data_IF_364882779010
#
_entry.id   IF_364882779010
#
_cell.length_a   1.000
_cell.length_b   1.000
_cell.length_c   1.000
_cell.angle_alpha   90.00
_cell.angle_beta   90.00
_cell.angle_gamma   90.00
#
_symmetry.space_group_name_H-M   'P 1'
#
loop_
_entity.id
_entity.type
_entity.pdbx_description
1 polymer ?
#
# COMPACT_ATOMS: atom_id res chain seq x y z
N UNK A 1 4.02 -9.54 12.35
CA UNK A 1 3.28 -10.39 10.90
C UNK A 1 3.50 -11.67 11.91
N UNK A 2 1.86 -12.62 11.44
CA UNK A 2 1.69 -13.23 12.43
C UNK A 2 1.88 -14.79 11.40
N UNK A 3 1.84 -14.96 10.00
CA UNK A 3 2.82 -15.94 8.71
C UNK A 3 3.11 -15.21 8.23
N UNK A 4 3.59 -16.25 7.25
CA UNK A 4 4.72 -15.15 6.12
C UNK A 4 4.09 -16.64 5.19
N UNK A 5 3.28 -16.76 4.09
CA UNK A 5 3.00 -16.95 2.81
C UNK A 5 2.96 -15.96 2.02
N UNK A 6 3.44 -16.08 0.75
CA UNK A 6 3.69 -14.61 -0.28
C UNK A 6 4.91 -13.54 0.09
N UNK A 7 4.65 -12.13 -0.48
CA UNK A 7 5.21 -11.06 -0.40
C UNK A 7 4.55 -10.25 0.59
N UNK A 8 5.23 -10.60 1.56
CA UNK A 8 5.01 -10.10 3.28
C UNK A 8 4.68 -8.34 2.75
N UNK A 9 5.83 -7.92 2.00
CA UNK A 9 5.53 -5.83 2.08
C UNK A 9 3.93 -5.97 1.59
N UNK A 10 3.60 -6.28 1.04
CA UNK A 10 2.21 -5.82 0.00
C UNK A 10 1.16 -6.11 1.05
N UNK A 11 1.75 -7.04 1.96
CA UNK A 11 0.61 -7.69 3.37
C UNK A 11 0.52 -6.09 4.18
N UNK A 12 1.45 -5.67 4.54
CA UNK A 12 2.13 -4.59 5.42
C UNK A 12 1.72 -3.27 4.97
N UNK A 13 1.77 -3.41 3.65
CA UNK A 13 1.24 -1.86 3.60
C UNK A 13 -0.34 -1.54 3.38
N UNK A 14 -1.08 -3.09 3.11
CA UNK A 14 -2.43 -3.23 2.66
C UNK A 14 -3.22 -3.11 4.38
N UNK A 15 -2.24 -3.70 5.20
CA UNK A 15 -3.07 -3.57 6.87
C UNK A 15 -2.57 -2.34 7.18
N UNK A 16 -1.38 -1.70 6.65
CA UNK A 16 -1.17 -0.05 7.42
C UNK A 16 -1.75 0.54 7.30
N UNK A 17 -2.78 0.63 5.84
CA UNK A 17 -3.57 1.49 5.00
C UNK A 17 -4.90 1.08 5.43
N UNK A 18 -5.41 0.05 5.34
CA UNK A 18 -6.95 -0.42 6.68
C UNK A 18 -6.60 0.11 8.13
N UNK A 19 -5.45 -0.22 8.58
CA UNK A 19 -5.68 0.19 10.17
C UNK A 19 -5.77 1.53 10.37
N UNK A 20 -5.05 2.86 9.47
CA UNK A 20 -5.00 3.96 9.15
C UNK A 20 -6.21 4.52 9.12
N UNK A 21 -6.64 3.67 8.34
CA UNK A 21 -8.69 4.44 7.84
C UNK A 21 -9.50 3.96 9.06
N UNK A 22 -9.17 3.24 9.96
CA UNK A 22 -10.18 3.11 11.16
C UNK A 22 -9.32 3.38 12.05
N UNK A 23 -8.34 4.13 12.37
CA UNK A 23 -7.58 4.28 13.67
C UNK A 23 -8.90 5.55 13.80
N UNK A 24 -9.14 6.09 15.14
CA UNK A 24 -10.21 6.92 15.74
C UNK A 24 -8.68 7.37 16.70
N UNK A 25 -8.55 8.80 16.59
CA UNK A 25 -7.60 9.53 17.56
C UNK A 25 -8.78 10.76 18.51
N UNK A 26 -7.98 10.75 19.76
CA UNK A 26 -8.62 11.59 20.56
C UNK A 26 -9.00 13.31 20.27
N UNK A 27 -9.64 13.86 20.46
CA UNK A 27 -9.58 15.76 19.73
C UNK A 27 -8.95 16.71 20.61
N UNK A 28 -8.20 16.74 20.14
CA UNK A 28 -6.97 18.03 21.02
C UNK A 28 -7.78 19.60 20.53
N UNK A 29 -7.23 19.89 21.64
CA UNK A 29 -7.63 21.20 21.99
C UNK A 29 -6.19 21.93 22.07
N UNK A 30 -6.01 23.03 21.89
CA UNK A 30 -5.15 23.92 22.11
C UNK A 30 -5.62 25.16 22.94
N UNK A 31 -4.87 25.68 23.55
CA UNK A 31 -5.66 27.14 24.14
C UNK A 31 -4.45 28.29 23.79
N UNK A 32 -3.27 27.80 23.49
CA UNK A 32 -2.30 28.64 22.96
C UNK A 32 -2.93 29.80 21.64
N UNK A 33 -2.60 30.78 21.80
CA UNK A 33 -2.59 31.65 20.97
C UNK A 33 -2.24 31.68 19.30
N UNK A 34 -2.46 31.75 18.38
CA UNK A 34 -1.54 31.60 16.76
C UNK A 34 -0.65 32.56 16.82
N UNK A 35 -0.50 33.49 17.18
CA UNK A 35 0.57 34.78 17.22
C UNK A 35 0.97 34.47 18.43
N UNK A 36 1.10 33.97 19.36
CA UNK A 36 2.01 33.83 20.75
C UNK A 36 3.24 32.31 20.35
N UNK A 37 4.58 33.80 19.97
CA UNK A 37 5.61 32.59 19.97
C UNK A 37 6.23 31.89 21.08
N UNK A 38 5.84 31.82 21.95
CA UNK A 38 6.08 31.28 23.38
C UNK A 38 6.32 29.77 23.36
N UNK A 39 7.05 28.85 23.56
CA UNK A 39 6.45 27.53 23.94
C UNK A 39 5.55 27.19 24.40
N UNK A 40 4.66 26.19 23.77
CA UNK A 40 3.56 25.56 23.65
C UNK A 40 3.68 24.71 25.59
N UNK A 41 2.85 24.59 26.63
CA UNK A 41 2.98 24.32 28.01
C UNK A 41 2.15 23.03 27.97
N UNK A 42 2.14 22.38 28.61
CA UNK A 42 1.07 20.82 29.02
C UNK A 42 -0.11 21.56 29.03
N UNK A 43 -0.28 22.58 29.63
CA UNK A 43 -1.26 22.78 30.74
C UNK A 43 -2.50 23.30 29.45
N UNK A 44 -1.98 23.87 28.20
CA UNK A 44 -2.42 24.55 27.30
C UNK A 44 -3.48 23.43 26.57
N UNK A 45 -2.51 21.94 27.04
CA UNK A 45 -3.24 20.92 25.68
C UNK A 45 -4.71 20.04 26.28
N UNK A 46 -5.93 19.84 25.91
CA UNK A 46 -6.88 19.42 26.54
C UNK A 46 -7.07 18.33 25.47
N UNK A 47 -7.07 17.25 25.98
CA UNK A 47 -7.50 16.01 25.52
C UNK A 47 -8.45 15.55 25.49
N UNK A 48 -9.64 16.10 24.98
CA UNK A 48 -11.03 14.85 24.51
C UNK A 48 -11.29 13.52 24.64
N UNK A 49 -12.08 12.99 25.56
CA UNK A 49 -12.63 11.62 25.66
C UNK A 49 -13.36 11.30 24.04
N UNK A 50 -13.96 12.53 23.24
CA UNK A 50 -14.41 12.05 21.88
C UNK A 50 -13.52 11.76 21.08
N UNK A 51 -13.62 10.86 19.75
CA UNK A 51 -12.49 10.60 18.95
C UNK A 51 -12.80 10.56 17.62
N UNK A 52 -11.72 11.46 16.71
CA UNK A 52 -12.05 11.88 15.40
C UNK A 52 -11.47 10.74 14.43
N UNK A 53 -11.82 10.12 13.37
CA UNK A 53 -11.00 9.59 12.49
C UNK A 53 -9.46 9.92 11.77
N UNK A 54 -8.71 9.75 11.42
CA UNK A 54 -7.39 10.34 10.86
C UNK A 54 -8.43 10.74 9.25
N UNK A 55 -8.56 11.83 8.54
CA UNK A 55 -8.31 12.25 7.16
C UNK A 55 -6.86 11.49 6.56
N UNK A 56 -7.58 10.72 5.65
CA UNK A 56 -6.34 10.10 4.61
C UNK A 56 -6.68 10.66 3.23
N UNK A 57 -5.47 11.43 2.71
CA UNK A 57 -5.71 11.91 1.45
C UNK A 57 -5.84 10.33 0.68
N UNK A 58 -4.71 9.45 0.50
CA UNK A 58 -4.53 9.03 -0.14
C UNK A 58 -4.79 7.42 0.42
N UNK A 59 -5.18 6.12 -0.21
CA UNK A 59 -4.93 4.72 0.04
C UNK A 59 -3.91 3.99 -0.76
N UNK A 60 -2.73 3.91 -0.25
CA UNK A 60 -1.83 2.64 -0.68
C UNK A 60 -1.85 1.47 -0.72
N UNK A 61 -1.72 0.96 -1.78
CA UNK A 61 -1.75 -0.51 -1.98
C UNK A 61 -0.55 -0.87 -2.77
N UNK A 62 0.16 -2.01 -2.31
CA UNK A 62 1.40 -2.99 -2.59
C UNK A 62 0.80 -3.67 -3.48
N UNK A 63 1.69 -4.02 -4.42
CA UNK A 63 1.51 -5.33 -5.27
C UNK A 63 3.19 -5.81 -5.96
N UNK A 64 3.26 -7.04 -5.97
CA UNK A 64 4.58 -7.57 -6.16
C UNK A 64 4.25 -8.59 -7.39
N UNK A 65 4.72 -8.51 -8.12
CA UNK A 65 4.70 -9.01 -9.53
C UNK A 65 6.38 -10.52 -9.66
N UNK A 66 5.62 -11.42 -10.56
CA UNK A 66 7.39 -12.45 -10.63
C UNK A 66 7.22 -12.59 -12.02
N UNK A 67 8.13 -12.08 -12.62
CA UNK A 67 8.70 -12.75 -14.27
C UNK A 67 9.14 -14.13 -14.19
N UNK A 68 8.20 -15.04 -14.94
CA UNK A 68 8.47 -16.39 -15.16
C UNK A 68 9.14 -16.46 -16.36
N UNK A 69 10.50 -17.04 -16.54
CA UNK A 69 10.86 -17.30 -18.41
C UNK A 69 10.57 -18.44 -18.49
N UNK A 70 9.86 -18.80 -19.15
CA UNK A 70 10.04 -20.09 -20.09
C UNK A 70 11.47 -20.67 -21.35
N UNK A 71 12.15 -21.00 -21.05
CA UNK A 71 13.44 -21.51 -21.92
C UNK A 71 12.76 -21.58 -23.34
N UNK A 72 11.22 -22.52 -23.27
CA UNK A 72 10.52 -22.85 -24.38
C UNK A 72 9.95 -22.22 -24.76
N UNK A 73 9.30 -20.77 -24.44
CA UNK A 73 8.07 -19.86 -24.94
C UNK A 73 9.40 -18.57 -24.95
N UNK A 74 8.69 -18.04 -26.05
CA UNK A 74 9.31 -16.44 -26.11
C UNK A 74 8.52 -15.27 -25.58
N UNK A 75 7.75 -15.44 -24.63
CA UNK A 75 7.14 -14.32 -23.60
C UNK A 75 7.57 -15.02 -22.27
N UNK A 76 7.78 -14.37 -21.56
CA UNK A 76 7.70 -13.52 -20.16
C UNK A 76 6.62 -13.84 -19.72
N UNK A 77 6.27 -14.83 -19.06
CA UNK A 77 4.62 -14.52 -18.13
C UNK A 77 4.77 -13.91 -16.56
N UNK A 78 4.04 -12.37 -16.38
CA UNK A 78 3.67 -11.95 -15.60
C UNK A 78 3.15 -13.41 -13.96
N UNK A 79 3.45 -13.32 -12.86
CA UNK A 79 2.98 -13.88 -12.24
C UNK A 79 2.78 -13.36 -11.02
N UNK A 80 1.37 -12.87 -10.25
CA UNK A 80 1.11 -12.59 -8.61
C UNK A 80 0.53 -13.35 -7.97
N UNK A 81 1.07 -13.28 -6.69
CA UNK A 81 1.23 -14.63 -5.33
C UNK A 81 2.06 -15.13 -5.74
N UNK A 82 2.38 -15.97 -6.36
CA UNK A 82 3.36 -17.60 -6.80
C UNK A 82 4.01 -18.02 -5.41
N UNK A 83 3.63 -19.22 -5.31
CA UNK A 83 4.35 -20.52 -4.50
C UNK A 83 5.69 -20.54 -4.48
N UNK A 84 6.38 -20.11 -3.12
CA UNK A 84 7.64 -19.97 -2.98
C UNK A 84 8.82 -20.81 -3.92
N UNK A 85 8.33 -22.02 -4.12
CA UNK A 85 9.13 -22.55 -5.72
C UNK A 85 8.67 -22.41 -6.89
N UNK A 86 8.01 -21.58 -6.83
CA UNK A 86 8.44 -20.92 -8.24
C UNK A 86 8.61 -19.40 -8.07
N UNK A 87 8.79 -18.65 -7.18
CA UNK A 87 9.26 -17.54 -6.99
C UNK A 87 10.82 -17.90 -7.03
N UNK A 88 11.84 -19.12 -6.64
CA UNK A 88 12.58 -18.81 -7.05
C UNK A 88 13.23 -19.57 -8.53
N UNK A 89 12.30 -19.81 -9.40
CA UNK A 89 12.67 -20.09 -10.65
C UNK A 89 12.77 -18.57 -11.59
N UNK A 90 12.01 -17.50 -10.59
CA UNK A 90 11.55 -16.05 -11.55
C UNK A 90 12.80 -15.25 -11.58
N UNK A 91 12.68 -14.96 -13.39
CA UNK A 91 14.07 -14.30 -13.67
C UNK A 91 14.04 -13.10 -13.09
N UNK A 92 12.76 -12.49 -12.68
CA UNK A 92 13.24 -10.91 -12.24
C UNK A 92 11.78 -10.60 -11.39
N UNK A 93 12.03 -9.53 -10.51
CA UNK A 93 10.51 -8.94 -9.63
C UNK A 93 10.15 -7.76 -9.69
N UNK A 94 8.81 -7.44 -9.63
CA UNK A 94 8.56 -6.07 -10.01
C UNK A 94 8.01 -5.63 -8.51
N UNK A 95 8.17 -4.90 -7.61
CA UNK A 95 7.66 -4.72 -6.21
C UNK A 95 7.15 -3.33 -6.44
N UNK A 96 5.70 -2.37 -6.24
CA UNK A 96 4.93 -1.61 -6.73
C UNK A 96 4.28 -0.75 -6.04
N UNK A 97 3.96 0.24 -5.67
CA UNK A 97 3.21 0.90 -4.33
C UNK A 97 2.11 2.02 -5.22
N UNK A 98 0.81 1.90 -5.55
CA UNK A 98 0.27 2.56 -5.96
C UNK A 98 -1.03 3.31 -5.61
N UNK A 99 -1.30 3.92 -5.40
CA UNK A 99 -2.74 5.20 -5.22
C UNK A 99 -4.01 5.25 -6.29
N UNK A 100 -4.80 4.67 -6.71
CA UNK A 100 -5.64 5.02 -7.59
C UNK A 100 -4.56 4.77 -9.10
N UNK A 101 -4.59 5.73 -9.40
CA UNK A 101 -3.32 5.96 -11.00
C UNK A 101 -2.12 6.17 -11.09
N UNK A 102 -1.72 6.26 -9.21
CA UNK A 102 -0.44 7.31 -8.84
C UNK A 102 0.79 5.79 -8.94
N UNK A 103 1.63 5.79 -9.17
CA UNK A 103 2.64 4.77 -9.05
C UNK A 103 3.41 5.76 -8.24
N UNK A 104 3.34 5.23 -6.50
CA UNK A 104 4.20 6.28 -5.71
C UNK A 104 5.29 5.44 -5.54
N UNK A 105 5.37 4.37 -5.71
CA UNK A 105 6.97 3.43 -5.60
C UNK A 105 6.76 2.51 -6.67
N UNK A 106 8.24 2.16 -7.73
CA UNK A 106 8.28 1.08 -8.27
C UNK A 106 10.01 0.62 -7.94
N UNK A 107 9.72 -0.65 -7.88
CA UNK A 107 11.39 -1.43 -7.33
C UNK A 107 11.36 -2.72 -8.62
N UNK A 108 12.40 -3.08 -9.24
CA UNK A 108 12.84 -3.91 -10.23
C UNK A 108 13.71 -4.75 -9.18
N UNK A 109 13.62 -6.07 -9.64
CA UNK A 109 15.17 -6.92 -9.18
C UNK A 109 15.44 -7.61 -10.23
N UNK A 110 16.23 -8.27 -10.68
CA UNK A 110 16.70 -8.77 -12.23
C UNK A 110 16.29 -7.85 -13.43
N UNK A 111 16.14 -8.06 -14.87
CA UNK A 111 15.83 -7.62 -16.02
C UNK A 111 14.64 -8.14 -16.73
N UNK A 112 14.50 -7.07 -16.84
CA UNK A 112 12.99 -6.56 -17.44
C UNK A 112 13.18 -6.54 -19.02
N UNK A 113 12.95 -7.05 -19.79
CA UNK A 113 13.33 -6.79 -21.34
C UNK A 113 12.07 -6.05 -22.16
N UNK A 114 10.95 -6.08 -21.84
CA UNK A 114 9.55 -6.01 -22.59
C UNK A 114 8.59 -4.63 -21.65
N UNK A 115 8.77 -3.55 -22.43
CA UNK A 115 8.27 -2.12 -21.72
C UNK A 115 6.51 -2.22 -21.70
N UNK A 116 6.31 -2.81 -22.82
CA UNK A 116 5.06 -3.32 -22.41
C UNK A 116 4.20 -4.51 -21.26
N UNK A 117 5.20 -4.79 -20.68
CA UNK A 117 4.96 -5.72 -19.64
C UNK A 117 4.84 -4.58 -18.50
N UNK A 118 5.54 -3.63 -18.39
CA UNK A 118 5.09 -3.10 -16.90
C UNK A 118 3.75 -2.08 -17.58
N UNK A 119 4.12 -1.49 -18.25
CA UNK A 119 1.98 -1.19 -18.78
C UNK A 119 1.11 -2.27 -18.33
N UNK A 120 1.33 -3.13 -18.50
CA UNK A 120 0.51 -4.15 -17.86
C UNK A 120 0.64 -4.42 -16.41
N UNK A 121 1.57 -4.51 -15.84
CA UNK A 121 1.31 -4.70 -14.25
C UNK A 121 0.69 -3.47 -13.84
N UNK A 122 0.82 -1.99 -14.38
CA UNK A 122 0.46 -0.93 -13.65
C UNK A 122 -0.97 -1.15 -13.92
N UNK A 123 -1.63 -1.55 -15.53
CA UNK A 123 -3.33 -1.87 -15.72
C UNK A 123 -3.25 -2.91 -14.54
N UNK A 124 -2.87 -3.80 -14.25
CA UNK A 124 -3.38 -4.72 -13.32
C UNK A 124 -3.14 -4.18 -11.84
N UNK A 125 -2.30 -3.36 -11.54
CA UNK A 125 -2.28 -2.93 -10.27
C UNK A 125 -3.02 -2.02 -10.06
N UNK A 126 -3.85 -0.70 -10.81
CA UNK A 126 -4.69 -0.37 -10.95
C UNK A 126 -6.28 -1.08 -10.35
N UNK A 127 -6.71 -2.19 -11.24
CA UNK A 127 -7.73 -2.70 -11.15
C UNK A 127 -7.47 -3.34 -9.85
N UNK A 128 -6.66 -3.49 -9.13
CA UNK A 128 -6.40 -4.00 -7.79
C UNK A 128 -6.94 -3.36 -6.80
N UNK A 129 -6.23 -2.14 -7.00
CA UNK A 129 -6.35 -0.87 -6.06
C UNK A 129 -7.82 -0.81 -6.20
N UNK A 130 -9.09 -0.51 -7.19
CA UNK A 130 -9.87 -0.67 -6.85
C UNK A 130 -10.77 -1.34 -6.16
N UNK A 131 -10.01 -3.09 -6.59
CA UNK A 131 -11.10 -4.25 -5.97
C UNK A 131 -10.61 -3.93 -4.27
N UNK A 132 -9.39 -3.17 -3.75
CA UNK A 132 -9.22 -3.90 -2.44
C UNK A 132 -10.17 -2.50 -1.62
N UNK A 133 -10.30 -1.27 -2.44
CA UNK A 133 -10.85 -0.10 -2.33
C UNK A 133 -12.14 -0.09 -2.09
N UNK A 134 -13.05 -1.25 -2.74
CA UNK A 134 -14.09 -1.47 -2.90
C UNK A 134 -14.60 -2.27 -0.92
N UNK A 135 -13.59 -2.98 -1.28
CA UNK A 135 -13.46 -3.69 0.24
C UNK A 135 -13.42 -3.29 1.14
N UNK A 136 -13.05 -2.01 1.07
CA UNK A 136 -12.12 -1.41 2.38
C UNK A 136 -13.59 -0.53 3.05
N UNK A 137 -14.12 0.22 1.44
CA UNK A 137 -15.44 0.59 1.75
C UNK A 137 -16.97 0.48 2.11
N UNK A 138 -16.80 -1.37 1.73
CA UNK A 138 -18.27 -1.75 2.07
C UNK A 138 -18.32 -2.07 3.66
N UNK A 139 -16.63 -2.24 4.25
CA UNK A 139 -16.39 -2.75 5.63
C UNK A 139 -16.91 -1.84 6.37
N UNK A 140 -16.11 -0.34 6.00
CA UNK A 140 -16.53 0.95 6.81
C UNK A 140 -18.27 1.27 6.83
N UNK A 141 -18.75 0.26 5.68
CA UNK A 141 -20.58 0.92 5.72
C UNK A 141 -21.40 -0.09 6.60
N UNK A 142 -20.69 -0.49 7.14
CA UNK A 142 -21.73 -2.19 7.73
C UNK A 142 -21.05 -1.86 9.62
#
# INVERSE_FOLDING_TARGET
ILNSDGFVPDAVVCASSAALSNVRLPKVKLAHAKEDESPIQREEITVSKETLPLDLTTFPVALTFYLFRNSKQDKDKVLVDPPQELVQQCAAKVSMVIDGKNVLLLRTRGVMKDDQLLSSMIALAERRHQSIMDVIRDVSNN
#
